data_IF_568404928807
#
_entry.id   IF_568404928807
#
_cell.length_a   1.000
_cell.length_b   1.000
_cell.length_c   1.000
_cell.angle_alpha   90.00
_cell.angle_beta   90.00
_cell.angle_gamma   90.00
#
_symmetry.space_group_name_H-M   'P 1'
#
loop_
_entity.id
_entity.type
_entity.pdbx_description
1 polymer ?
#
# COMPACT_ATOMS: atom_id res chain seq x y z
N UNK A 1 6.24 -9.69 3.14
CA UNK A 1 6.02 -9.43 1.71
C UNK A 1 4.90 -8.24 1.37
N UNK A 2 5.21 -7.03 1.02
CA UNK A 2 4.27 -5.96 1.04
C UNK A 2 3.04 -6.82 -0.29
N UNK A 3 2.66 -7.69 -1.01
CA UNK A 3 2.04 -8.13 -1.36
C UNK A 3 1.51 -9.41 -1.03
N UNK A 4 1.55 -9.45 -0.08
CA UNK A 4 0.74 -10.63 1.02
C UNK A 4 0.87 -10.06 2.85
N UNK A 5 0.42 -9.22 3.04
CA UNK A 5 0.62 -8.66 4.38
C UNK A 5 -0.72 -9.86 4.59
N UNK A 6 -0.46 -10.59 5.98
CA UNK A 6 -0.85 -11.89 6.87
C UNK A 6 -1.70 -10.96 8.03
N UNK A 7 -2.45 -10.06 7.36
CA UNK A 7 -3.93 -9.65 7.72
C UNK A 7 -5.02 -9.74 6.98
N UNK A 8 -6.26 -9.68 7.59
CA UNK A 8 -7.47 -9.84 6.95
C UNK A 8 -8.09 -9.08 6.42
N UNK A 9 -9.02 -8.69 5.47
CA UNK A 9 -9.25 -7.32 4.76
C UNK A 9 -10.23 -6.79 5.83
N UNK A 10 -10.13 -5.18 5.27
CA UNK A 10 -10.68 -4.55 6.03
C UNK A 10 -10.25 -4.34 7.21
N UNK A 11 -9.28 -3.85 7.73
CA UNK A 11 -8.55 -4.01 9.18
C UNK A 11 -8.52 -2.98 9.28
N UNK A 12 -7.54 -1.82 8.71
CA UNK A 12 -7.02 -0.59 8.60
C UNK A 12 -7.96 0.50 8.54
N UNK A 13 -7.93 1.59 9.59
CA UNK A 13 -8.52 3.19 9.19
C UNK A 13 -7.66 3.86 7.99
N UNK A 14 -6.51 3.23 8.23
CA UNK A 14 -5.66 4.34 7.25
C UNK A 14 -4.22 3.75 7.25
N UNK A 15 -3.91 3.83 5.87
CA UNK A 15 -1.97 2.79 5.70
C UNK A 15 -1.37 3.88 5.57
N UNK A 16 -0.47 4.17 5.69
CA UNK A 16 0.51 5.29 5.18
C UNK A 16 1.91 4.26 4.38
N UNK A 17 1.96 4.78 3.53
CA UNK A 17 3.20 4.33 2.51
C UNK A 17 4.02 5.19 1.97
N UNK A 18 5.23 5.71 2.70
CA UNK A 18 6.03 6.53 2.10
C UNK A 18 7.44 6.50 1.47
N UNK A 19 7.88 6.14 0.29
CA UNK A 19 9.25 5.93 -0.41
C UNK A 19 9.36 4.86 -0.55
N UNK A 20 8.18 3.85 -0.58
CA UNK A 20 8.46 2.40 -0.36
C UNK A 20 8.28 2.12 -2.16
N UNK A 21 7.29 2.58 -2.31
CA UNK A 21 6.59 1.95 -3.78
C UNK A 21 7.43 1.97 -4.89
N UNK A 22 8.38 2.83 -5.06
CA UNK A 22 9.42 2.90 -6.18
C UNK A 22 10.45 1.57 -5.95
N UNK A 23 10.12 1.03 -4.81
CA UNK A 23 11.16 -0.16 -4.55
C UNK A 23 10.91 -1.58 -4.77
N UNK A 24 9.44 -1.63 -4.65
CA UNK A 24 8.70 -2.68 -5.05
C UNK A 24 8.96 -3.59 -6.48
N UNK A 25 9.04 -4.51 -6.75
CA UNK A 25 9.11 -5.10 -8.25
C UNK A 25 7.61 -5.11 -8.57
N UNK A 26 6.52 -5.27 -7.77
CA UNK A 26 5.15 -5.26 -8.73
C UNK A 26 4.51 -4.20 -7.99
N UNK A 27 4.11 -2.59 -7.91
CA UNK A 27 3.95 -1.80 -7.05
C UNK A 27 1.90 -2.04 -7.41
N UNK A 28 1.45 -2.90 -8.45
CA UNK A 28 0.33 -2.52 -8.54
C UNK A 28 -0.18 -3.97 -7.55
N UNK A 29 0.51 -4.88 -7.31
CA UNK A 29 0.21 -6.12 -6.37
C UNK A 29 0.24 -5.58 -4.87
N UNK A 30 1.65 -4.86 -4.38
CA UNK A 30 1.34 -3.49 -3.24
C UNK A 30 0.53 -3.04 -2.96
N UNK A 31 -0.29 -1.87 -4.13
CA UNK A 31 -1.25 -1.15 -4.13
C UNK A 31 -2.48 -1.98 -3.85
N UNK A 32 -2.93 -3.19 -4.63
CA UNK A 32 -3.96 -4.16 -4.29
C UNK A 32 -3.99 -4.82 -2.77
N UNK A 33 -2.87 -4.87 -2.50
CA UNK A 33 -3.07 -5.16 -0.90
C UNK A 33 -3.07 -4.75 0.08
N UNK A 34 -2.75 -3.47 -0.18
CA UNK A 34 -2.88 -2.30 0.75
C UNK A 34 -4.28 -1.50 1.00
N UNK A 35 -4.72 -2.01 -0.66
CA UNK A 35 -6.24 -1.42 -0.54
C UNK A 35 -6.97 -2.48 -0.10
N UNK A 36 -6.46 -3.78 -0.09
CA UNK A 36 -7.83 -5.06 0.83
C UNK A 36 -7.54 -4.89 2.06
N UNK A 37 -6.34 -4.63 2.56
CA UNK A 37 -6.32 -4.34 4.22
C UNK A 37 -7.14 -2.77 4.56
N UNK A 38 -7.16 -2.01 4.13
CA UNK A 38 -8.42 -0.71 4.39
C UNK A 38 -9.74 -1.16 4.43
N UNK A 39 -10.40 -0.48 5.67
CA UNK A 39 -11.70 -0.99 5.52
C UNK A 39 -12.19 0.03 4.30
N UNK A 40 -13.60 -0.14 4.34
CA UNK A 40 -14.69 0.82 3.42
C UNK A 40 -14.40 2.34 4.01
N UNK A 41 -13.86 3.21 3.32
CA UNK A 41 -13.78 4.76 3.31
C UNK A 41 -12.44 4.89 4.28
N UNK A 42 -11.57 4.07 4.52
CA UNK A 42 -9.96 4.20 4.91
C UNK A 42 -9.16 4.82 3.86
N UNK A 43 -8.29 5.16 4.63
CA UNK A 43 -7.75 6.19 3.65
C UNK A 43 -6.33 5.40 3.10
N UNK A 44 -5.25 5.88 2.24
CA UNK A 44 -4.18 5.52 2.19
C UNK A 44 -3.39 7.07 1.77
N UNK A 45 -2.33 7.14 2.53
CA UNK A 45 -1.74 8.35 2.03
C UNK A 45 -0.22 7.63 1.50
N UNK A 46 -0.02 8.06 0.61
CA UNK A 46 1.41 7.49 -0.43
C UNK A 46 2.04 8.98 -0.54
N UNK A 47 3.37 8.35 -0.54
CA UNK A 47 4.28 9.34 -1.07
C UNK A 47 5.42 8.25 -2.05
N UNK A 48 5.85 9.40 -2.88
CA UNK A 48 6.84 8.46 -3.96
C UNK A 48 7.61 9.91 -4.35
N UNK A 49 8.93 9.22 -5.05
CA UNK A 49 9.71 10.74 -5.88
C UNK A 49 8.80 10.94 -6.94
N UNK A 50 9.05 11.83 -7.50
CA UNK A 50 8.56 12.25 -8.71
C UNK A 50 9.35 11.70 -9.61
N UNK A 51 10.50 11.95 -9.82
CA UNK A 51 11.08 11.19 -10.38
C UNK A 51 12.20 9.82 -9.77
N UNK A 52 11.93 8.43 -10.58
CA UNK A 52 12.87 7.24 -9.97
C UNK A 52 13.50 7.04 -11.37
N UNK A 53 14.71 6.54 -11.47
CA UNK A 53 15.35 6.34 -11.94
C UNK A 53 15.10 5.07 -12.47
#
# INVERSE_FOLDING_TARGET
DLSSIPIQDNQYDMVICTQVLEHVPEPKAVLAELHRVLKLRGELWLSAPLFFP
#
